data_IF_012411962319
#
_entry.id   IF_012411962319
#
_cell.length_a   1.000
_cell.length_b   1.000
_cell.length_c   1.000
_cell.angle_alpha   90.00
_cell.angle_beta   90.00
_cell.angle_gamma   90.00
#
_symmetry.space_group_name_H-M   'P 1'
#
loop_
_entity.id
_entity.type
_entity.pdbx_description
1 polymer ?
#
# COMPACT_ATOMS: atom_id res chain seq x y z
N UNK A 1 3.53 4.14 8.62
CA UNK A 1 2.32 3.05 8.38
C UNK A 1 2.96 2.27 6.95
N UNK A 2 2.54 0.91 7.05
CA UNK A 2 3.01 -0.14 6.20
C UNK A 2 1.86 0.52 4.70
N UNK A 3 2.21 -0.06 3.52
CA UNK A 3 1.35 0.76 2.33
C UNK A 3 0.81 -0.94 1.97
N UNK A 4 -0.35 -1.25 2.30
CA UNK A 4 -1.20 -2.55 1.93
C UNK A 4 -1.71 -2.00 0.53
N UNK A 5 -2.07 -3.16 -0.29
CA UNK A 5 -2.47 -2.75 -1.85
C UNK A 5 -3.11 -4.40 -1.95
N UNK A 6 -4.20 -4.27 -2.70
CA UNK A 6 -4.73 -5.39 -3.29
C UNK A 6 -4.22 -5.83 -4.84
N UNK A 7 -4.67 -7.12 -5.55
CA UNK A 7 -4.39 -7.31 -6.30
C UNK A 7 -4.30 -6.45 -7.67
N UNK A 8 -5.32 -5.80 -7.77
CA UNK A 8 -5.87 -4.68 -8.46
C UNK A 8 -4.54 -3.28 -8.75
N UNK A 9 -4.19 -2.77 -7.68
CA UNK A 9 -3.51 -1.68 -7.37
C UNK A 9 -1.95 -2.15 -7.70
N UNK A 10 -1.76 -4.11 -7.60
CA UNK A 10 -0.09 -4.37 -7.91
C UNK A 10 -0.59 -4.02 -9.54
N UNK A 11 -1.62 -4.64 -10.03
CA UNK A 11 -1.84 -4.38 -11.92
C UNK A 11 -1.58 -2.68 -12.09
N UNK A 12 -2.36 -2.06 -11.71
CA UNK A 12 -2.35 -0.20 -11.66
C UNK A 12 -0.71 0.46 -11.59
N UNK A 13 -0.20 -0.21 -10.76
CA UNK A 13 1.61 -0.16 -10.29
C UNK A 13 2.27 -0.64 -11.34
N UNK A 14 2.05 -1.80 -12.51
CA UNK A 14 2.60 -2.07 -13.17
C UNK A 14 3.40 -3.22 -12.54
N UNK A 15 3.24 -3.69 -11.53
CA UNK A 15 4.03 -5.00 -10.49
C UNK A 15 3.76 -6.20 -11.16
N UNK A 16 2.18 -6.29 -11.65
CA UNK A 16 1.53 -7.35 -11.99
C UNK A 16 0.74 -7.40 -13.27
N UNK A 17 1.16 -7.73 -14.34
CA UNK A 17 0.19 -7.88 -15.74
C UNK A 17 -1.64 -8.09 -15.64
N UNK A 18 -2.32 -8.01 -15.84
CA UNK A 18 -3.55 -8.16 -15.98
C UNK A 18 -3.70 -9.72 -16.22
N UNK A 19 -3.37 -10.46 -17.27
CA UNK A 19 -3.07 -12.01 -17.68
C UNK A 19 -2.73 -12.58 -16.50
N UNK A 20 -1.91 -12.28 -15.34
CA UNK A 20 -0.99 -12.62 -14.40
C UNK A 20 -2.00 -13.03 -13.33
N UNK A 21 -2.91 -11.09 -13.25
CA UNK A 21 -3.84 -11.20 -12.42
C UNK A 21 -5.18 -12.12 -12.26
N UNK A 22 -5.34 -12.71 -13.43
CA UNK A 22 -6.45 -13.02 -13.86
C UNK A 22 -5.86 -15.33 -14.03
N UNK A 23 -4.87 -15.40 -14.26
CA UNK A 23 -4.59 -16.42 -14.34
C UNK A 23 -3.58 -17.01 -13.19
N UNK A 24 -3.17 -16.40 -12.14
CA UNK A 24 -1.94 -17.17 -11.44
C UNK A 24 -3.10 -16.87 -10.03
N UNK A 25 -2.67 -17.51 -9.11
CA UNK A 25 -2.99 -17.86 -7.27
C UNK A 25 -2.34 -16.89 -6.45
N UNK A 26 -3.26 -15.77 -6.07
CA UNK A 26 -2.70 -14.78 -5.29
C UNK A 26 -1.52 -14.67 -4.49
N UNK A 27 -1.30 -16.02 -4.13
CA UNK A 27 0.18 -16.68 -3.43
C UNK A 27 1.39 -17.18 -4.21
N UNK A 28 1.29 -17.53 -5.12
CA UNK A 28 2.86 -17.90 -6.67
C UNK A 28 3.19 -16.21 -6.91
N UNK A 29 1.97 -15.05 -7.06
CA UNK A 29 2.06 -13.49 -7.18
C UNK A 29 2.88 -13.31 -5.97
N UNK A 30 2.27 -13.52 -4.54
CA UNK A 30 2.75 -13.46 -3.52
C UNK A 30 4.52 -13.89 -3.30
N UNK A 31 4.95 -15.11 -3.69
CA UNK A 31 5.99 -15.12 -3.82
C UNK A 31 6.88 -14.96 -4.77
N UNK A 32 6.77 -14.69 -5.78
CA UNK A 32 6.97 -13.50 -6.96
C UNK A 32 7.50 -12.71 -6.42
N UNK A 33 7.16 -11.88 -5.84
CA UNK A 33 7.27 -10.51 -5.40
C UNK A 33 7.80 -10.31 -4.24
N UNK A 34 8.13 -11.16 -3.20
CA UNK A 34 8.56 -11.06 -2.38
C UNK A 34 10.20 -11.99 -2.67
N UNK A 35 10.60 -12.80 -3.37
CA UNK A 35 11.48 -12.99 -3.90
C UNK A 35 12.11 -11.88 -5.16
N UNK A 36 11.66 -10.99 -5.14
CA UNK A 36 12.14 -9.58 -5.96
C UNK A 36 12.23 -8.45 -5.10
N UNK A 37 12.12 -8.77 -3.91
CA UNK A 37 11.87 -7.49 -2.92
C UNK A 37 11.04 -6.89 -2.92
N UNK A 38 9.59 -6.57 -3.42
CA UNK A 38 8.57 -5.59 -3.83
C UNK A 38 7.36 -5.55 -2.23
N UNK A 39 7.43 -7.01 -1.68
CA UNK A 39 6.68 -7.00 -0.69
C UNK A 39 7.35 -7.59 0.28
N UNK A 40 7.08 -7.37 1.65
CA UNK A 40 7.50 -7.95 3.14
C UNK A 40 6.02 -9.20 3.70
N UNK A 41 4.91 -8.46 3.26
CA UNK A 41 4.16 -9.90 3.65
C UNK A 41 2.83 -9.76 2.43
N UNK A 42 2.36 -10.81 2.54
CA UNK A 42 1.08 -11.27 1.89
C UNK A 42 0.43 -11.63 3.43
N UNK A 43 -1.03 -11.20 3.39
CA UNK A 43 -1.96 -11.87 3.99
C UNK A 43 -3.16 -12.60 3.05
N UNK A 44 -3.01 -14.18 3.24
CA UNK A 44 -3.44 -14.56 2.27
C UNK A 44 -5.15 -15.14 2.68
N UNK A 45 -5.54 -14.94 3.84
CA UNK A 45 -7.09 -14.50 3.98
C UNK A 45 -7.91 -13.46 3.49
N UNK A 46 -6.93 -12.17 3.25
CA UNK A 46 -8.04 -11.23 2.66
C UNK A 46 -7.09 -10.66 1.50
N UNK A 47 -6.41 -11.73 0.90
CA UNK A 47 -5.23 -11.14 -0.04
C UNK A 47 -5.07 -9.96 -0.13
N UNK A 48 -4.06 -9.82 0.56
CA UNK A 48 -3.44 -8.50 0.79
C UNK A 48 -1.77 -7.96 0.54
N UNK A 49 -1.48 -7.68 -0.01
CA UNK A 49 0.01 -7.59 -0.11
C UNK A 49 0.52 -6.64 0.47
N UNK A 50 1.59 -6.55 1.19
CA UNK A 50 2.00 -5.13 2.28
C UNK A 50 3.65 -5.02 1.31
N UNK A 51 3.84 -3.73 0.64
CA UNK A 51 4.90 -3.19 -0.15
C UNK A 51 5.63 -3.53 0.79
N UNK A 52 6.71 -3.47 0.82
CA UNK A 52 8.34 -3.56 1.25
C UNK A 52 8.69 -2.25 1.05
N UNK A 53 8.99 -1.57 2.40
CA UNK A 53 9.62 -0.43 2.89
C UNK A 53 11.11 0.03 3.01
N UNK A 54 11.79 0.68 3.00
CA UNK A 54 13.18 1.32 2.40
C UNK A 54 13.48 0.89 4.31
N UNK A 55 15.56 0.97 4.48
CA UNK A 55 15.52 0.36 5.73
C UNK A 55 15.35 1.67 6.83
N UNK A 56 14.99 2.79 6.36
CA UNK A 56 14.45 3.69 7.04
C UNK A 56 13.70 4.02 7.19
N UNK A 57 12.17 2.68 7.09
CA UNK A 57 11.07 2.92 7.06
C UNK A 57 10.54 3.42 5.72
N UNK A 58 10.90 4.34 4.82
CA UNK A 58 10.19 5.10 3.70
C UNK A 58 9.43 3.89 3.01
N UNK A 59 7.86 4.75 2.39
CA UNK A 59 8.04 4.12 1.04
C UNK A 59 8.81 3.48 0.20
N UNK A 60 9.05 2.52 -0.52
CA UNK A 60 9.91 1.93 -1.66
C UNK A 60 9.66 3.09 -2.86
N UNK A 61 8.65 3.75 -3.13
CA UNK A 61 8.19 4.37 -4.26
C UNK A 61 8.62 5.68 -3.89
N UNK A 62 9.27 6.64 -2.58
CA UNK A 62 9.32 7.73 -2.12
C UNK A 62 11.11 8.02 -2.76
N UNK A 63 10.90 9.23 -3.47
CA UNK A 63 12.09 10.06 -3.71
C UNK A 63 12.97 10.46 -2.65
N UNK A 64 14.16 10.13 -2.68
CA UNK A 64 15.14 10.14 -1.15
C UNK A 64 15.12 11.69 -1.07
N UNK A 65 15.38 12.88 -2.48
CA UNK A 65 15.61 14.22 -2.54
C UNK A 65 14.48 15.14 -2.20
N UNK A 66 13.40 14.71 -3.11
CA UNK A 66 12.02 15.34 -3.53
C UNK A 66 11.24 15.41 -2.01
N UNK A 67 11.52 13.72 -2.00
CA UNK A 67 10.20 13.33 -1.06
C UNK A 67 8.63 13.13 -1.57
N UNK A 68 8.48 13.44 -2.74
CA UNK A 68 7.81 12.89 -4.01
C UNK A 68 7.74 11.52 -3.91
N UNK A 69 6.19 10.94 -4.57
CA UNK A 69 6.04 9.50 -4.86
C UNK A 69 6.63 9.65 -6.65
N UNK A 70 7.47 8.63 -6.23
CA UNK A 70 7.96 8.06 -7.58
C UNK A 70 7.00 7.59 -8.97
N UNK A 71 5.99 7.15 -8.41
CA UNK A 71 4.51 6.23 -9.18
C UNK A 71 3.44 7.22 -8.97
N UNK A 72 3.70 8.38 -8.77
CA UNK A 72 2.28 9.47 -8.51
C UNK A 72 1.34 8.89 -8.92
N UNK A 73 1.22 9.28 -10.30
CA UNK A 73 -0.10 8.74 -11.36
C UNK A 73 -0.97 7.07 -10.91
N UNK A 74 0.75 6.33 -10.86
CA UNK A 74 0.23 4.88 -10.08
C UNK A 74 -0.27 4.66 -9.22
N UNK A 75 -0.16 5.38 -8.00
CA UNK A 75 -0.36 5.27 -6.88
C UNK A 75 -1.46 3.95 -6.37
N UNK A 76 -1.41 3.15 -5.97
CA UNK A 76 -2.33 2.03 -4.94
C UNK A 76 -3.58 2.91 -4.62
N UNK A 77 -4.86 2.58 -4.14
CA UNK A 77 -5.91 2.86 -3.66
C UNK A 77 -6.13 3.26 -2.37
N UNK A 78 -4.71 2.73 -1.15
CA UNK A 78 -4.34 3.32 -0.33
C UNK A 78 -3.93 4.22 -0.08
N UNK A 79 -2.81 4.89 -0.79
CA UNK A 79 -2.44 6.01 -1.14
C UNK A 79 -3.07 7.42 -1.36
N UNK A 80 -3.80 7.17 -2.80
CA UNK A 80 -5.13 7.72 -2.92
C UNK A 80 -6.36 8.39 -2.26
N UNK A 81 -6.70 7.20 -1.29
CA UNK A 81 -8.14 7.56 -0.57
C UNK A 81 -7.29 7.41 1.20
N UNK A 82 -6.10 7.79 1.37
CA UNK A 82 -5.25 8.12 2.75
C UNK A 82 -6.28 8.96 3.32
N UNK A 83 -6.73 9.23 4.67
CA UNK A 83 -7.22 8.36 5.64
C UNK A 83 -8.17 7.11 5.56
N UNK A 84 -9.07 6.78 4.60
CA UNK A 84 -10.11 6.12 4.59
C UNK A 84 -9.87 4.47 4.61
N UNK A 85 -8.97 4.64 3.50
CA UNK A 85 -8.28 3.14 3.40
C UNK A 85 -7.23 3.05 3.98
N UNK A 86 -6.54 1.71 4.83
CA UNK A 86 -5.34 1.44 5.31
C UNK A 86 -5.56 0.52 6.30
N UNK A 87 -4.67 0.80 6.75
CA UNK A 87 -4.44 -0.69 7.59
C UNK A 87 -5.18 0.22 9.21
N UNK A 88 -4.99 1.46 8.99
CA UNK A 88 -6.04 2.34 10.53
C UNK A 88 -7.25 3.01 9.58
N UNK A 89 -7.60 2.93 9.17
CA UNK A 89 -8.88 3.62 8.40
C UNK A 89 -9.41 4.78 9.60
N UNK A 90 -9.47 5.90 8.93
CA UNK A 90 -9.85 7.15 9.40
C UNK A 90 -8.63 7.84 10.24
N UNK A 91 -7.62 7.06 10.40
CA UNK A 91 -6.10 7.74 11.16
C UNK A 91 -5.07 8.12 10.64
N UNK A 92 -4.87 9.25 10.87
CA UNK A 92 -3.67 9.94 9.32
C UNK A 92 -2.76 10.64 10.59
N UNK A 93 -1.33 9.91 10.48
CA UNK A 93 -0.27 10.26 10.90
C UNK A 93 0.16 11.72 11.28
N UNK A 94 -0.06 12.21 10.47
CA UNK A 94 -0.09 13.71 9.91
C UNK A 94 -0.80 14.71 10.60
N UNK A 95 -2.03 14.44 10.96
CA UNK A 95 -3.27 14.89 11.37
C UNK A 95 -3.11 14.85 12.71
N UNK A 96 -2.91 15.87 13.76
CA UNK A 96 -2.84 16.37 15.20
C UNK A 96 -4.68 15.81 15.17
N UNK A 97 -4.75 14.58 16.44
CA UNK A 97 -6.30 14.59 16.89
C UNK A 97 -7.39 15.79 16.57
N UNK A 98 -8.23 16.43 16.02
CA UNK A 98 -8.79 17.24 16.56
C UNK A 98 -9.17 17.25 18.04
N UNK A 99 -8.70 18.15 19.12
CA UNK A 99 -9.47 17.97 20.41
C UNK A 99 -10.91 17.73 20.56
N UNK A 100 -11.10 16.38 20.64
CA UNK A 100 -12.11 15.69 20.44
C UNK A 100 -13.88 16.67 20.42
N UNK A 101 -14.37 17.26 19.69
CA UNK A 101 -15.22 17.76 19.51
C UNK A 101 -16.48 17.43 20.44
N UNK A 102 -16.16 18.26 21.70
CA UNK A 102 -17.69 18.19 22.54
C UNK A 102 -18.95 18.82 21.82
N UNK A 103 -19.82 17.38 21.27
CA UNK A 103 -20.82 17.57 20.72
C UNK A 103 -21.73 17.04 22.11
N UNK A 104 -21.75 17.08 23.12
CA UNK A 104 -22.61 16.58 23.83
C UNK A 104 -23.83 17.61 23.19
N UNK A 105 -24.78 16.46 23.03
CA UNK A 105 -26.37 16.70 22.70
C UNK A 105 -27.18 17.62 22.47
#
# INVERSE_FOLDING_TARGET
>A
MPVEVKLSDLVRMNLVDAFEAEGEPPKQIAKRLTKAGIIDHFNFKNSIYTLKRKANGDCRYLDLKTRLCTIYENRPNTCRNHPRIGPRPGYCAYRSRPAKLLITE
#
